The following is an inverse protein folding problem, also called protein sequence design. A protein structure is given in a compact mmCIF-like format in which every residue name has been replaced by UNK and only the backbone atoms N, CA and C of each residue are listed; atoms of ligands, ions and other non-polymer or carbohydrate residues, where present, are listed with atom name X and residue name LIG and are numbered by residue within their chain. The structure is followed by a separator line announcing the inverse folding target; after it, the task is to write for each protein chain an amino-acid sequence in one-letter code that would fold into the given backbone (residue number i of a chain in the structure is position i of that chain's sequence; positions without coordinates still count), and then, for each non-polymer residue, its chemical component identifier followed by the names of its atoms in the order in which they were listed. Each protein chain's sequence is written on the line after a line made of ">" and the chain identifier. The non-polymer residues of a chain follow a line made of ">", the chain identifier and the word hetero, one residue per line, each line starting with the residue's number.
data_IF_822734496467
#
_entry.id   IF_822734496467
#
_cell.length_a   1.000
_cell.length_b   1.000
_cell.length_c   1.000
_cell.angle_alpha   90.00
_cell.angle_beta   90.00
_cell.angle_gamma   90.00
#
_symmetry.space_group_name_H-M   'P 1'
#
loop_
_entity.id
_entity.type
_entity.pdbx_description
1 polymer ?
#
# COMPACT_ATOMS: atom_id res chain seq x y z
N UNK A 1 -51.60 39.03 42.25
CA UNK A 1 -51.15 37.71 41.60
C UNK A 1 -50.03 37.40 40.69
N UNK A 2 -48.53 37.25 41.04
CA UNK A 2 -48.01 37.23 39.96
C UNK A 2 -47.01 35.46 39.95
N UNK A 3 -47.27 34.95 38.70
CA UNK A 3 -47.21 33.51 38.60
C UNK A 3 -45.61 34.19 37.90
N UNK A 4 -44.23 33.29 38.88
CA UNK A 4 -43.61 32.90 37.95
C UNK A 4 -42.84 31.98 37.08
N UNK A 5 -43.07 32.23 35.83
CA UNK A 5 -42.56 31.47 34.29
C UNK A 5 -41.08 31.00 34.31
N UNK A 6 -40.97 29.53 35.21
CA UNK A 6 -39.96 28.62 34.88
C UNK A 6 -39.27 29.00 33.38
N UNK A 7 -38.09 29.30 32.90
CA UNK A 7 -37.87 29.17 31.81
C UNK A 7 -36.46 27.44 32.21
N UNK A 8 -36.90 26.63 31.27
CA UNK A 8 -36.49 25.04 31.02
C UNK A 8 -35.29 25.44 29.98
N UNK A 9 -33.79 26.45 30.39
CA UNK A 9 -32.76 26.26 29.53
C UNK A 9 -31.60 25.70 30.27
N UNK A 10 -31.98 23.73 29.68
CA UNK A 10 -30.65 22.91 30.18
C UNK A 10 -30.50 21.93 29.28
N UNK A 11 -31.40 21.74 28.26
CA UNK A 11 -31.73 20.62 27.56
C UNK A 11 -30.72 20.59 25.53
N UNK A 12 -29.99 21.54 25.04
CA UNK A 12 -29.05 21.51 23.77
C UNK A 12 -27.77 20.78 24.68
N UNK A 13 -27.47 21.10 25.82
CA UNK A 13 -25.82 21.06 25.95
C UNK A 13 -25.37 19.76 25.86
N UNK A 14 -26.43 18.83 26.77
CA UNK A 14 -25.97 17.44 26.69
C UNK A 14 -26.07 16.65 25.50
N UNK A 15 -27.11 17.07 24.83
CA UNK A 15 -26.82 16.35 23.44
C UNK A 15 -26.18 16.85 22.33
N UNK A 16 -25.29 17.77 22.01
CA UNK A 16 -23.47 18.33 21.88
C UNK A 16 -22.67 17.88 22.06
N UNK A 17 -22.77 17.30 23.68
CA UNK A 17 -21.58 16.79 24.21
C UNK A 17 -21.51 15.21 23.74
N UNK A 18 -22.86 14.67 23.77
CA UNK A 18 -23.19 13.71 23.33
C UNK A 18 -22.71 13.00 22.07
N UNK A 19 -22.88 13.84 21.27
CA UNK A 19 -22.39 14.08 19.80
C UNK A 19 -20.93 13.82 19.44
N UNK A 20 -20.11 14.82 20.42
CA UNK A 20 -19.25 15.21 20.60
C UNK A 20 -17.95 13.89 20.91
N UNK A 21 -18.88 13.29 21.94
CA UNK A 21 -18.41 11.84 22.49
C UNK A 21 -18.88 10.63 20.97
N UNK A 22 -19.81 10.36 20.71
CA UNK A 22 -19.63 9.65 19.30
C UNK A 22 -19.06 9.89 18.05
N UNK A 23 -17.88 10.72 17.85
CA UNK A 23 -17.66 11.31 16.69
C UNK A 23 -16.71 10.38 16.96
N UNK A 24 -15.38 9.88 17.73
CA UNK A 24 -14.22 9.33 17.19
C UNK A 24 -14.43 7.79 17.48
N UNK A 25 -15.94 7.22 17.14
CA UNK A 25 -16.69 6.04 16.67
C UNK A 25 -17.24 5.29 15.55
N UNK A 26 -17.08 6.93 14.87
CA UNK A 26 -17.00 6.91 13.58
C UNK A 26 -15.86 6.53 12.49
N UNK A 27 -14.48 5.61 12.87
CA UNK A 27 -13.63 5.51 12.38
C UNK A 27 -13.40 5.15 10.89
N UNK A 28 -13.46 5.41 10.23
CA UNK A 28 -13.29 4.86 8.84
C UNK A 28 -12.58 3.22 8.83
N UNK A 29 -12.51 2.50 8.52
CA UNK A 29 -11.85 1.21 8.23
C UNK A 29 -10.65 1.54 7.65
N UNK A 30 -9.35 2.32 7.65
CA UNK A 30 -8.77 2.67 6.68
C UNK A 30 -8.22 1.74 5.94
N UNK A 31 -7.55 1.56 4.15
CA UNK A 31 -7.27 0.52 3.06
C UNK A 31 -6.50 -0.07 3.72
N UNK A 32 -6.59 -1.36 3.82
CA UNK A 32 -5.11 -2.40 4.33
C UNK A 32 -4.73 -2.90 2.43
N UNK A 33 -3.64 -3.16 2.31
CA UNK A 33 -3.35 -3.13 1.38
C UNK A 33 -1.84 -4.63 1.89
N UNK A 34 -2.13 -6.01 1.10
CA UNK A 34 -1.12 -7.10 0.99
C UNK A 34 0.08 -6.33 0.55
N UNK A 35 1.51 -6.36 0.92
CA UNK A 35 2.79 -5.97 0.16
C UNK A 35 3.27 -7.04 0.55
N UNK A 36 4.55 -7.36 -0.40
CA UNK A 36 5.23 -8.55 -0.15
C UNK A 36 6.41 -7.90 -1.10
N UNK A 37 7.92 -8.47 -0.32
CA UNK A 37 9.34 -8.02 -0.61
C UNK A 37 9.97 -9.15 -1.01
N UNK A 38 11.03 -9.25 -2.00
CA UNK A 38 12.29 -9.92 -2.07
C UNK A 38 13.43 -9.25 -2.61
N UNK A 39 13.78 -9.13 -1.96
CA UNK A 39 15.87 -8.67 -2.26
C UNK A 39 16.65 -9.38 -2.09
N UNK A 40 17.46 -9.05 -3.08
CA UNK A 40 19.05 -9.56 -3.56
C UNK A 40 19.75 -8.26 -3.44
N UNK A 41 20.79 -8.74 -2.69
CA UNK A 41 21.92 -8.57 -2.72
C UNK A 41 23.70 -8.67 -2.83
N UNK A 42 23.92 -8.62 -4.21
CA UNK A 42 25.51 -9.12 -5.10
C UNK A 42 26.51 -8.62 -4.24
N UNK A 43 27.69 -9.89 -4.20
CA UNK A 43 29.14 -9.14 -3.62
C UNK A 43 29.78 -7.87 -3.63
N UNK A 44 29.30 -7.53 -4.76
CA UNK A 44 29.95 -5.91 -5.40
C UNK A 44 29.11 -4.85 -4.85
N UNK A 45 28.24 -4.97 -4.70
CA UNK A 45 27.26 -3.84 -4.31
C UNK A 45 27.79 -2.79 -2.80
N UNK A 46 28.53 -3.50 -1.81
CA UNK A 46 29.38 -2.72 -0.89
C UNK A 46 30.43 -1.78 -1.64
N UNK A 47 31.07 -2.29 -2.46
CA UNK A 47 31.83 -1.74 -2.99
C UNK A 47 31.73 -0.33 -4.48
N UNK A 48 30.60 -0.74 -4.73
CA UNK A 48 29.91 0.48 -5.82
C UNK A 48 29.32 1.50 -4.99
N UNK A 49 29.56 2.73 -6.17
CA UNK A 49 29.32 4.15 -6.04
C UNK A 49 27.83 4.28 -5.01
N UNK A 50 27.07 5.07 -4.29
CA UNK A 50 25.81 5.23 -3.71
C UNK A 50 25.37 5.72 -5.28
N UNK A 51 25.32 6.43 -5.53
CA UNK A 51 24.43 7.09 -6.96
C UNK A 51 23.92 6.53 -7.85
N UNK A 52 22.92 6.84 -8.00
CA UNK A 52 22.39 6.05 -9.16
C UNK A 52 21.37 6.76 -10.55
N UNK A 53 21.37 6.47 -11.35
CA UNK A 53 20.46 6.74 -13.02
C UNK A 53 19.51 6.22 -13.22
N UNK A 54 18.20 6.81 -12.94
CA UNK A 54 16.97 5.87 -13.00
C UNK A 54 16.83 5.84 -14.50
N UNK A 55 16.65 4.16 -14.95
CA UNK A 55 16.25 4.03 -16.17
C UNK A 55 15.07 3.25 -16.68
N UNK A 56 14.15 3.70 -17.69
CA UNK A 56 13.57 2.36 -17.88
C UNK A 56 13.35 1.34 -18.20
N UNK A 57 13.43 -0.37 -17.29
CA UNK A 57 13.27 -1.46 -17.62
C UNK A 57 11.98 -2.10 -17.94
N UNK A 58 10.82 -1.17 -18.75
CA UNK A 58 9.91 -2.34 -19.57
C UNK A 58 10.36 -1.66 -20.73
N UNK A 59 10.30 -2.61 -21.99
CA UNK A 59 10.50 -2.25 -23.52
C UNK A 59 9.28 -1.58 -24.22
N UNK A 60 9.77 -0.22 -24.69
CA UNK A 60 8.89 0.73 -24.98
C UNK A 60 8.59 1.53 -24.25
N UNK A 61 8.88 2.03 -23.01
CA UNK A 61 9.11 2.85 -22.12
C UNK A 61 10.34 4.22 -22.32
N UNK A 62 9.90 5.17 -22.41
CA UNK A 62 11.11 6.25 -22.51
C UNK A 62 11.37 6.92 -21.86
N UNK A 63 12.89 7.40 -21.39
CA UNK A 63 12.95 8.28 -19.86
C UNK A 63 12.12 9.20 -20.04
N UNK A 64 11.74 9.88 -20.69
CA UNK A 64 10.48 11.23 -20.47
C UNK A 64 8.69 10.97 -20.49
N UNK A 65 8.82 9.71 -20.71
CA UNK A 65 7.46 9.18 -20.06
C UNK A 65 7.19 9.84 -18.65
N UNK A 66 6.16 10.16 -18.88
CA UNK A 66 5.37 10.93 -17.37
C UNK A 66 5.24 10.49 -16.43
N UNK A 67 4.85 8.94 -16.48
CA UNK A 67 4.22 8.29 -15.45
C UNK A 67 5.64 7.53 -14.89
N UNK A 68 6.96 7.34 -15.66
CA UNK A 68 7.94 7.05 -15.15
C UNK A 68 8.89 7.78 -14.39
N UNK A 69 8.62 9.52 -15.02
CA UNK A 69 9.20 10.04 -13.78
C UNK A 69 8.64 10.55 -13.20
N UNK A 70 7.49 10.22 -12.69
CA UNK A 70 6.17 10.57 -11.43
C UNK A 70 6.70 9.40 -10.44
N UNK A 71 7.09 8.08 -10.87
CA UNK A 71 7.18 6.81 -10.37
C UNK A 71 8.50 6.70 -9.96
N UNK A 72 9.61 7.47 -10.72
CA UNK A 72 11.13 7.92 -10.19
C UNK A 72 11.09 8.58 -9.00
N UNK A 73 10.77 9.83 -8.96
CA UNK A 73 10.27 10.89 -8.06
C UNK A 73 9.95 10.26 -6.75
N UNK A 74 8.92 9.55 -6.95
CA UNK A 74 7.96 9.12 -5.59
C UNK A 74 9.21 8.27 -5.20
N UNK A 75 10.24 7.52 -5.56
CA UNK A 75 10.77 6.22 -5.50
C UNK A 75 12.70 7.05 -4.62
N UNK A 76 12.63 8.37 -4.56
CA UNK A 76 13.69 8.87 -4.14
C UNK A 76 13.98 9.18 -2.78
N UNK A 77 12.96 9.14 -1.82
CA UNK A 77 12.83 8.95 -0.32
C UNK A 77 13.36 7.67 0.03
N UNK A 78 12.89 6.81 -0.60
CA UNK A 78 13.54 5.30 -0.09
C UNK A 78 15.00 4.96 -0.49
N UNK A 79 15.55 5.70 -1.98
CA UNK A 79 17.05 5.56 -1.70
C UNK A 79 17.41 6.29 -0.47
N UNK A 80 17.17 7.76 -0.63
CA UNK A 80 17.46 8.62 0.34
C UNK A 80 18.26 8.25 1.74
N UNK A 81 16.61 7.13 2.05
CA UNK A 81 16.51 6.23 3.57
C UNK A 81 17.55 5.27 3.55
N UNK A 82 18.03 4.67 2.27
CA UNK A 82 19.14 3.39 2.19
C UNK A 82 20.63 4.48 2.13
N UNK A 83 20.68 5.28 2.00
CA UNK A 83 21.96 6.07 1.89
C UNK A 83 22.76 6.16 0.48
N UNK A 84 21.55 6.25 -0.27
CA UNK A 84 21.38 6.12 -1.91
C UNK A 84 21.20 7.48 -2.70
N UNK A 85 21.68 8.07 -3.16
CA UNK A 85 21.24 9.15 -4.36
C UNK A 85 20.91 8.88 -5.46
N UNK A 86 19.28 9.04 -6.01
CA UNK A 86 18.82 8.90 -7.15
C UNK A 86 18.77 10.40 -7.63
N UNK A 87 19.45 10.39 -8.84
CA UNK A 87 19.95 11.52 -9.96
C UNK A 87 18.18 11.55 -11.08
N UNK A 88 17.78 12.06 -10.86
CA UNK A 88 16.32 12.43 -11.92
C UNK A 88 16.87 13.54 -13.15
N UNK A 89 17.95 14.37 -12.89
CA UNK A 89 18.23 15.32 -13.63
C UNK A 89 19.34 15.15 -14.75
N UNK A 90 19.30 14.74 -16.19
CA UNK A 90 20.08 14.49 -17.07
C UNK A 90 20.98 15.15 -16.48
N UNK A 91 21.17 16.49 -16.53
CA UNK A 91 22.38 17.29 -16.43
C UNK A 91 23.34 17.44 -15.45
N UNK A 92 23.28 16.48 -14.47
CA UNK A 92 24.01 15.99 -13.38
C UNK A 92 24.20 14.61 -13.19
N UNK A 93 24.13 14.02 -14.39
CA UNK A 93 24.47 12.61 -14.60
C UNK A 93 26.21 12.62 -14.82
N UNK A 94 26.88 11.44 -13.76
CA UNK A 94 28.13 11.29 -14.29
C UNK A 94 28.25 9.78 -15.13
N UNK A 95 29.91 9.68 -16.14
CA UNK A 95 29.69 8.45 -16.56
C UNK A 95 29.90 7.03 -15.42
N UNK A 96 30.15 7.47 -14.44
CA UNK A 96 30.49 7.07 -13.34
C UNK A 96 29.52 6.34 -12.12
N UNK A 97 28.56 6.79 -12.24
CA UNK A 97 27.10 6.68 -11.82
C UNK A 97 26.29 5.72 -11.91
N UNK A 98 26.21 4.76 -11.18
CA UNK A 98 25.49 3.66 -11.41
C UNK A 98 23.91 3.42 -12.25
N UNK A 99 23.14 2.86 -12.85
CA UNK A 99 22.28 3.05 -13.16
C UNK A 99 21.01 1.55 -12.10
N UNK A 100 20.39 2.37 -12.40
CA UNK A 100 19.18 1.52 -11.56
C UNK A 100 17.52 1.34 -12.67
N UNK A 101 17.43 0.56 -12.67
CA UNK A 101 16.17 -0.01 -14.11
C UNK A 101 14.91 -0.26 -13.11
N UNK A 102 13.65 0.15 -13.60
CA UNK A 102 12.73 0.60 -13.16
C UNK A 102 11.45 -0.20 -14.02
N UNK A 103 11.13 -1.39 -13.50
CA UNK A 103 9.95 -2.30 -14.24
C UNK A 103 9.01 -1.92 -13.01
N UNK A 104 7.40 -1.48 -13.91
CA UNK A 104 6.43 -2.00 -12.74
C UNK A 104 5.04 -2.14 -13.76
N UNK A 105 3.84 -2.00 -13.18
CA UNK A 105 2.65 -2.29 -13.74
C UNK A 105 1.85 -3.00 -13.23
N UNK A 106 0.52 -2.60 -13.48
CA UNK A 106 -0.71 -3.73 -12.57
C UNK A 106 -1.14 -4.18 -13.44
N UNK A 107 -1.73 -6.14 -12.88
CA UNK A 107 -2.09 -7.11 -13.43
C UNK A 107 -3.56 -6.47 -13.79
N UNK A 108 -4.19 -7.69 -14.78
CA UNK A 108 -5.66 -7.76 -14.79
C UNK A 108 -6.42 -7.68 -13.46
N UNK A 109 -7.76 -7.90 -13.45
CA UNK A 109 -8.27 -7.82 -11.81
C UNK A 109 -8.77 -9.19 -11.75
N UNK A 110 -8.27 -9.51 -10.04
CA UNK A 110 -8.81 -10.89 -9.71
C UNK A 110 -10.05 -10.93 -9.14
N UNK A 111 -10.84 -10.97 -9.33
CA UNK A 111 -12.77 -11.34 -9.13
C UNK A 111 -12.50 -12.44 -8.08
N UNK A 112 -12.49 -12.01 -7.08
CA UNK A 112 -13.17 -13.07 -6.01
C UNK A 112 -14.67 -13.16 -5.26
N UNK A 113 -15.40 -14.21 -5.35
CA UNK A 113 -16.44 -13.96 -4.71
C UNK A 113 -16.44 -14.84 -3.21
N UNK A 114 -17.10 -14.18 -2.74
CA UNK A 114 -17.30 -14.43 -0.82
C UNK A 114 -18.91 -14.78 -0.73
N UNK A 115 -19.26 -16.47 0.05
CA UNK A 115 -20.25 -16.79 0.30
C UNK A 115 -20.51 -16.38 1.75
N UNK A 116 -20.83 -15.63 2.09
CA UNK A 116 -21.10 -15.39 4.10
C UNK A 116 -22.96 -16.44 4.36
N UNK A 117 -22.81 -17.51 5.08
CA UNK A 117 -23.65 -17.76 5.86
C UNK A 117 -23.81 -17.60 6.97
N UNK A 118 -25.08 -16.73 7.16
CA UNK A 118 -25.55 -16.20 8.56
C UNK A 118 -26.73 -17.08 9.03
N UNK A 119 -27.32 -17.06 10.08
CA UNK A 119 -28.37 -17.44 10.49
C UNK A 119 -29.43 -16.31 11.09
N UNK A 120 -30.23 -15.81 10.88
CA UNK A 120 -31.26 -14.91 11.07
C UNK A 120 -32.85 -15.56 11.80
N UNK A 121 -32.99 -15.20 13.03
CA UNK A 121 -34.45 -15.22 13.56
C UNK A 121 -35.42 -14.79 13.03
N UNK A 122 -36.56 -15.31 12.45
CA UNK A 122 -37.45 -14.98 11.31
C UNK A 122 -38.96 -15.75 12.44
N UNK A 123 -39.42 -14.56 12.80
CA UNK A 123 -40.56 -14.50 14.38
C UNK A 123 -41.63 -14.25 13.13
N UNK A 124 -43.08 -15.05 13.71
CA UNK A 124 -44.13 -15.03 13.11
C UNK A 124 -44.88 -15.24 14.07
N UNK A 125 -46.29 -14.90 13.77
CA UNK A 125 -47.49 -14.95 14.86
C UNK A 125 -47.92 -13.88 15.75
N UNK A 126 -49.04 -13.82 16.03
CA UNK A 126 -49.41 -12.38 17.05
C UNK A 126 -49.34 -13.35 18.89
N UNK A 127 -49.42 -12.00 19.32
CA UNK A 127 -49.58 -12.14 20.60
C UNK A 127 -48.39 -13.32 21.50
N UNK A 128 -49.27 -14.05 22.59
CA UNK A 128 -48.98 -15.08 22.89
C UNK A 128 -48.52 -16.42 21.80
N UNK A 129 -48.90 -16.33 20.63
CA UNK A 129 -48.50 -17.27 19.86
C UNK A 129 -47.30 -16.50 18.63
N UNK A 130 -46.13 -16.80 19.14
CA UNK A 130 -45.22 -15.97 18.01
C UNK A 130 -44.19 -17.43 18.50
N UNK A 131 -43.70 -18.15 17.11
CA UNK A 131 -42.73 -18.68 17.07
C UNK A 131 -41.63 -18.02 15.86
N UNK A 132 -39.91 -18.55 16.94
CA UNK A 132 -38.86 -17.87 16.29
C UNK A 132 -38.72 -19.44 15.94
N UNK A 133 -38.09 -19.26 14.60
CA UNK A 133 -36.71 -20.32 13.86
C UNK A 133 -35.42 -19.30 13.36
N UNK A 134 -34.81 -20.06 13.54
CA UNK A 134 -33.56 -19.81 13.18
C UNK A 134 -33.09 -19.97 11.04
N UNK A 135 -33.03 -19.05 10.42
CA UNK A 135 -33.39 -19.38 9.03
C UNK A 135 -32.02 -19.24 8.22
N UNK A 136 -31.30 -19.92 7.65
CA UNK A 136 -30.25 -19.73 6.86
C UNK A 136 -30.73 -19.02 5.51
N UNK A 137 -29.72 -17.77 5.84
CA UNK A 137 -29.92 -16.69 5.09
C UNK A 137 -28.36 -16.61 4.13
N UNK A 138 -28.09 -16.47 2.71
CA UNK A 138 -26.72 -16.70 2.21
C UNK A 138 -26.48 -15.37 1.64
N UNK A 139 -25.50 -14.86 1.93
CA UNK A 139 -25.60 -13.36 1.21
C UNK A 139 -23.87 -13.69 0.49
N UNK A 140 -23.87 -13.19 -1.01
CA UNK A 140 -22.90 -13.25 -1.75
C UNK A 140 -22.82 -11.94 -1.90
N UNK A 141 -21.01 -11.82 -1.88
CA UNK A 141 -20.41 -10.68 -1.93
C UNK A 141 -18.77 -10.83 -3.18
N UNK A 142 -19.14 -10.12 -4.28
CA UNK A 142 -17.86 -9.90 -5.26
C UNK A 142 -17.32 -8.68 -4.53
N UNK A 143 -15.60 -9.18 -4.57
CA UNK A 143 -14.34 -8.61 -4.47
C UNK A 143 -13.84 -8.76 -5.65
N UNK A 144 -12.87 -6.84 -5.87
CA UNK A 144 -12.03 -6.91 -7.22
C UNK A 144 -11.44 -6.74 -6.60
N UNK A 145 -9.78 -7.67 -7.11
CA UNK A 145 -7.94 -6.75 -6.46
C UNK A 145 -7.53 -7.17 -7.26
N UNK A 146 -6.42 -5.79 -6.88
CA UNK A 146 -5.56 -6.14 -8.31
C UNK A 146 -4.12 -5.93 -8.14
N UNK A 147 -3.17 -6.06 -8.71
CA UNK A 147 -2.45 -6.49 -8.14
C UNK A 147 -0.86 -5.75 -8.80
N UNK A 148 -0.31 -4.91 -7.87
CA UNK A 148 0.43 -3.90 -8.86
C UNK A 148 2.40 -4.57 -8.34
N UNK A 149 2.99 -4.57 -9.25
CA UNK A 149 4.92 -4.73 -8.87
C UNK A 149 5.33 -3.90 -9.82
N UNK A 150 6.47 -3.99 -8.62
CA UNK A 150 7.70 -3.15 -8.82
C UNK A 150 8.82 -3.70 -9.01
N UNK A 151 9.27 -3.70 -10.20
CA UNK A 151 11.09 -4.36 -9.99
C UNK A 151 12.21 -3.56 -10.06
N UNK A 152 12.78 -3.39 -8.86
CA UNK A 152 14.01 -2.83 -9.16
C UNK A 152 15.62 -3.20 -9.40
N UNK A 153 16.20 -2.85 -9.88
CA UNK A 153 17.67 -3.51 -10.60
C UNK A 153 18.88 -2.60 -10.38
N UNK A 154 19.13 -2.32 -9.37
CA UNK A 154 21.06 -1.49 -9.23
C UNK A 154 21.96 -2.29 -10.04
N UNK A 155 22.53 -1.71 -11.15
CA UNK A 155 23.99 -2.51 -11.70
C UNK A 155 24.70 -1.25 -12.04
N UNK A 156 26.06 -2.00 -12.14
CA UNK A 156 27.14 -0.77 -12.52
C UNK A 156 26.22 -0.60 -14.03
N UNK A 157 27.09 1.21 -14.30
CA UNK A 157 27.61 1.42 -15.88
C UNK A 157 28.31 0.79 -16.89
N UNK A 158 27.93 0.23 -17.73
CA UNK A 158 29.34 -0.58 -18.75
C UNK A 158 29.49 0.30 -19.60
N UNK A 159 30.57 0.42 -19.97
CA UNK A 159 31.65 1.36 -20.61
C UNK A 159 31.06 2.26 -22.31
N UNK A 160 29.85 1.33 -22.55
CA UNK A 160 28.93 1.61 -23.86
C UNK A 160 27.53 2.86 -23.23
N UNK A 161 27.89 2.78 -21.74
CA UNK A 161 26.81 3.61 -21.22
C UNK A 161 25.63 2.84 -20.85
N UNK A 162 25.32 1.08 -20.72
CA UNK A 162 24.06 0.32 -20.81
C UNK A 162 24.66 -0.35 -19.51
N UNK A 163 23.62 -1.58 -19.08
CA UNK A 163 23.37 -1.87 -18.28
C UNK A 163 24.93 -2.84 -18.09
N UNK A 164 25.26 -2.54 -16.78
CA UNK A 164 26.81 -3.91 -16.55
C UNK A 164 26.59 -4.62 -15.59
N UNK A 165 27.24 -5.24 -14.38
CA UNK A 165 26.94 -6.12 -13.92
C UNK A 165 25.87 -5.66 -12.43
N UNK A 166 24.89 -6.53 -12.21
CA UNK A 166 24.07 -6.60 -11.10
C UNK A 166 24.74 -6.47 -10.13
N UNK A 167 24.42 -5.53 -8.99
CA UNK A 167 24.61 -4.69 -7.58
C UNK A 167 23.53 -5.44 -6.97
N UNK A 168 22.30 -5.18 -7.51
CA UNK A 168 21.12 -5.80 -6.29
C UNK A 168 19.70 -5.49 -7.14
N UNK A 169 18.96 -6.39 -6.39
CA UNK A 169 17.65 -6.06 -7.27
C UNK A 169 16.60 -6.78 -6.34
N UNK A 170 15.35 -5.84 -6.54
CA UNK A 170 14.56 -5.75 -5.11
C UNK A 170 13.01 -6.00 -5.92
N UNK A 171 12.37 -6.67 -6.05
CA UNK A 171 10.66 -7.11 -6.45
C UNK A 171 10.01 -6.73 -5.20
N UNK A 172 9.15 -6.10 -5.57
CA UNK A 172 8.07 -5.58 -4.76
C UNK A 172 6.81 -5.71 -5.07
N UNK A 173 5.63 -6.55 -4.52
CA UNK A 173 4.68 -6.48 -5.10
C UNK A 173 3.02 -6.21 -3.73
N UNK A 174 2.26 -5.36 -4.49
CA UNK A 174 1.05 -5.22 -3.95
C UNK A 174 -0.16 -5.96 -4.11
N UNK A 175 -0.93 -6.01 -3.29
CA UNK A 175 -2.76 -6.41 -3.10
C UNK A 175 -3.25 -5.14 -2.82
N UNK A 176 -4.53 -4.90 -3.63
CA UNK A 176 -5.31 -3.64 -3.12
C UNK A 176 -6.66 -3.74 -4.27
N UNK A 177 -7.61 -3.25 -3.75
CA UNK A 177 -9.27 -2.98 -4.46
C UNK A 177 -8.66 -1.99 -5.36
N UNK A 178 -7.65 -0.88 -4.80
CA UNK A 178 -8.09 0.09 -6.20
C UNK A 178 -6.94 -0.30 -7.09
N UNK A 179 -7.45 0.02 -8.49
CA UNK A 179 -7.21 0.30 -9.93
C UNK A 179 -5.72 1.15 -10.37
N UNK A 180 -5.83 2.28 -9.47
CA UNK A 180 -4.54 3.09 -9.78
C UNK A 180 -3.02 2.31 -9.64
N UNK A 181 -2.26 1.77 -9.97
CA UNK A 181 -0.69 2.15 -9.76
C UNK A 181 -0.50 2.93 -8.77
N UNK A 182 -0.68 4.27 -8.50
CA UNK A 182 0.29 5.40 -7.89
C UNK A 182 -0.32 5.26 -6.57
N UNK A 183 -1.49 5.04 -5.97
CA UNK A 183 -2.18 4.19 -4.79
C UNK A 183 -1.36 3.36 -4.24
N UNK A 184 -1.47 1.70 -5.06
CA UNK A 184 -1.09 0.86 -4.82
C UNK A 184 0.53 1.00 -4.49
N UNK A 185 1.35 2.22 -5.22
CA UNK A 185 2.82 2.50 -5.01
C UNK A 185 3.29 2.67 -3.51
N UNK A 186 2.35 3.99 -3.30
CA UNK A 186 2.28 4.60 -1.83
C UNK A 186 2.29 3.54 -1.05
N UNK A 187 1.31 2.36 -1.06
CA UNK A 187 1.53 1.03 -0.11
C UNK A 187 3.18 0.31 0.14
N UNK A 188 3.17 0.25 -1.24
CA UNK A 188 4.53 -0.22 -1.27
C UNK A 188 5.86 0.71 -0.90
N UNK A 189 6.10 2.12 -0.30
CA UNK A 189 6.89 2.72 -0.53
C UNK A 189 7.39 2.61 1.22
N UNK A 190 6.77 2.56 2.09
CA UNK A 190 7.06 2.24 3.59
C UNK A 190 7.58 0.66 3.71
N UNK A 191 7.54 -0.42 2.78
CA UNK A 191 8.01 -1.44 2.86
C UNK A 191 9.42 -1.42 1.87
N UNK A 192 9.54 -0.97 0.98
CA UNK A 192 10.44 -0.54 -0.31
C UNK A 192 11.98 0.07 0.70
N UNK A 193 11.54 1.60 1.63
CA UNK A 193 12.11 2.04 2.34
C UNK A 193 12.74 1.46 3.27
N UNK A 194 12.61 0.13 3.81
CA UNK A 194 12.78 -1.05 4.59
C UNK A 194 13.99 -2.22 3.70
N UNK A 195 13.70 -2.32 2.66
CA UNK A 195 14.16 -3.47 2.17
C UNK A 195 15.16 -2.95 0.68
N UNK A 196 15.22 -1.97 0.35
CA UNK A 196 15.78 -1.91 -0.81
C UNK A 196 17.20 -1.86 -0.84
N UNK A 197 17.56 -2.75 -2.21
CA UNK A 197 18.99 -2.97 -1.72
C UNK A 197 19.37 -4.05 -0.83
N UNK A 198 18.83 -4.51 0.31
CA UNK A 198 19.07 -5.38 1.19
C UNK A 198 19.21 -6.91 0.69
N UNK A 199 19.77 -8.25 1.17
CA UNK A 199 19.08 -9.34 1.60
C UNK A 199 17.96 -9.72 2.32
N UNK A 200 17.16 -9.73 1.64
CA UNK A 200 15.82 -10.92 2.49
C UNK A 200 15.51 -12.30 2.68
N UNK A 201 16.75 -12.85 2.46
CA UNK A 201 16.47 -14.17 2.66
C UNK A 201 15.26 -14.99 2.19
N UNK A 202 14.69 -14.37 1.05
CA UNK A 202 13.51 -14.79 0.93
C UNK A 202 12.58 -14.09 0.66
N UNK A 203 11.30 -14.16 0.21
CA UNK A 203 9.85 -13.26 0.27
C UNK A 203 9.81 -13.05 1.59
N UNK A 204 9.12 -11.84 1.93
CA UNK A 204 8.82 -11.08 3.34
C UNK A 204 7.09 -10.52 2.59
N UNK A 205 6.31 -10.69 3.51
CA UNK A 205 4.89 -10.38 3.63
C UNK A 205 4.56 -9.69 4.71
N UNK A 206 3.48 -8.26 4.46
CA UNK A 206 3.44 -7.28 5.25
C UNK A 206 1.91 -7.26 4.61
N UNK A 207 1.25 -6.56 5.76
CA UNK A 207 -0.14 -5.62 5.90
C UNK A 207 0.29 -4.02 5.90
N UNK A 208 0.07 -3.31 5.04
CA UNK A 208 0.40 -1.71 4.86
C UNK A 208 -1.33 -1.34 5.59
N UNK A 209 -1.08 -0.43 6.19
CA UNK A 209 -2.54 0.07 6.52
C UNK A 209 -2.41 1.81 6.46
N UNK A 210 -2.89 2.45 4.94
CA UNK A 210 -3.10 3.52 4.50
C UNK A 210 -3.85 4.69 5.69
N UNK A 211 -3.46 5.47 6.35
CA UNK A 211 -4.75 6.59 6.77
C UNK A 211 -4.26 7.80 6.20
N UNK A 212 -5.17 8.78 6.10
CA UNK A 212 -5.27 10.14 5.15
C UNK A 212 -4.48 10.97 6.17
N UNK A 213 -4.55 10.75 7.49
CA UNK A 213 -4.35 11.62 8.51
C UNK A 213 -2.98 11.14 9.29
N UNK A 214 -2.38 9.67 8.86
CA UNK A 214 -1.52 9.32 10.16
C UNK A 214 -0.38 8.81 8.95
N UNK A 215 1.16 8.42 9.65
CA UNK A 215 2.08 7.71 9.19
C UNK A 215 1.63 6.60 8.74
N UNK A 216 1.65 5.56 8.00
CA UNK A 216 1.74 4.18 7.43
C UNK A 216 1.87 3.05 8.50
N UNK A 217 1.19 2.31 8.70
CA UNK A 217 1.23 1.81 9.35
C UNK A 217 1.74 0.05 8.69
N UNK A 218 2.91 -0.24 9.19
CA UNK A 218 3.44 -1.66 8.84
C UNK A 218 3.51 -2.69 9.55
N UNK A 219 3.07 -3.95 9.25
CA UNK A 219 3.35 -5.01 10.49
C UNK A 219 3.87 -6.19 9.16
N UNK A 220 4.90 -6.80 9.54
CA UNK A 220 5.56 -8.11 9.16
C UNK A 220 4.19 -9.49 9.37
N UNK A 221 4.13 -10.31 8.54
CA UNK A 221 3.17 -11.23 8.69
C UNK A 221 3.91 -12.25 8.76
N UNK A 222 4.35 -13.11 9.64
CA UNK A 222 4.76 -14.35 9.99
C UNK A 222 4.09 -15.28 8.90
N UNK A 223 4.22 -16.08 7.59
CA UNK A 223 4.06 -17.44 6.62
C UNK A 223 4.17 -18.70 7.55
N UNK A 224 3.16 -18.95 8.04
CA UNK A 224 3.43 -20.35 8.75
C UNK A 224 2.89 -21.52 7.45
N UNK A 225 4.65 -22.10 7.17
CA UNK A 225 4.18 -22.61 5.94
C UNK A 225 3.11 -24.01 6.41
N UNK A 226 2.27 -23.89 5.75
CA UNK A 226 1.25 -25.03 5.80
C UNK A 226 1.85 -26.54 5.20
#
# INVERSE_FOLDING_TARGET
>A
MIRPRFRHTGRPCCLILLCLLLLPWLGACAPQYGVSVDSLRGPQADSAGTVYVPRPGVEGMAEDDLLFRDVAAQLEPCFTARGYTLKLDEQTQDKSDNLVFISFGISEPDVRIYTTVSYVPYTWGRGHFRHTRWVREEETRTKVFFHAGLLLEGCTRAPDGGRGKNLWRTEIRCTGQDDDFRTLLQAMLPVLQQHLGKDTGGRRYFVVTLDEDEAPVVEEKEVTAN
#
